data_IF_778897318476
#
_entry.id   IF_778897318476
#
_cell.length_a   1.000
_cell.length_b   1.000
_cell.length_c   1.000
_cell.angle_alpha   90.00
_cell.angle_beta   90.00
_cell.angle_gamma   90.00
#
_symmetry.space_group_name_H-M   'P 1'
#
loop_
_entity.id
_entity.type
_entity.pdbx_description
1 polymer ?
#
# COMPACT_ATOMS: atom_id res chain seq x y z
N UNK A 1 42.77 -34.76 -8.97
CA UNK A 1 41.47 -34.86 -8.24
C UNK A 1 41.20 -33.21 -8.06
N UNK A 2 41.60 -32.10 -8.23
CA UNK A 2 41.31 -30.97 -8.30
C UNK A 2 40.57 -30.34 -9.18
N UNK A 3 39.92 -31.21 -10.54
CA UNK A 3 39.28 -30.59 -11.69
C UNK A 3 38.52 -30.41 -11.62
N UNK A 4 37.25 -31.55 -11.04
CA UNK A 4 36.36 -31.91 -11.05
C UNK A 4 35.00 -30.46 -9.74
N UNK A 5 36.07 -30.28 -8.89
CA UNK A 5 36.05 -28.77 -8.09
C UNK A 5 35.13 -27.86 -8.57
N UNK A 6 35.95 -27.53 -9.88
CA UNK A 6 36.26 -26.07 -10.49
C UNK A 6 34.04 -26.08 -11.28
N UNK A 7 34.04 -26.92 -11.32
CA UNK A 7 32.46 -27.24 -12.55
C UNK A 7 31.52 -26.79 -11.31
N UNK A 8 31.54 -27.27 -10.31
CA UNK A 8 30.52 -27.39 -9.37
C UNK A 8 30.09 -25.66 -9.17
N UNK A 9 31.21 -24.54 -9.17
CA UNK A 9 31.08 -23.96 -8.75
C UNK A 9 30.51 -22.73 -9.90
N UNK A 10 30.48 -22.98 -10.85
CA UNK A 10 30.37 -22.62 -12.39
C UNK A 10 28.84 -22.68 -12.74
N UNK A 11 28.06 -24.07 -12.34
CA UNK A 11 26.74 -23.88 -12.67
C UNK A 11 25.72 -23.44 -11.56
N UNK A 12 26.16 -22.85 -10.84
CA UNK A 12 25.08 -22.17 -9.61
C UNK A 12 25.49 -20.76 -9.82
N UNK A 13 25.89 -19.78 -10.69
CA UNK A 13 25.55 -18.67 -11.68
C UNK A 13 24.78 -17.71 -12.32
N UNK A 14 23.62 -18.96 -12.48
CA UNK A 14 22.78 -18.54 -13.64
C UNK A 14 21.63 -18.76 -12.98
N UNK A 15 21.29 -18.29 -12.07
CA UNK A 15 19.96 -17.61 -11.21
C UNK A 15 20.15 -16.34 -11.60
N UNK A 16 20.31 -15.83 -12.71
CA UNK A 16 19.58 -14.19 -13.14
C UNK A 16 18.32 -14.27 -12.99
N UNK A 17 17.92 -13.79 -11.69
CA UNK A 17 16.70 -13.24 -11.72
C UNK A 17 17.24 -12.02 -12.52
N UNK A 18 16.45 -12.28 -13.95
CA UNK A 18 15.70 -11.26 -14.91
C UNK A 18 14.85 -11.20 -14.67
N UNK A 19 14.73 -9.40 -14.15
CA UNK A 19 13.80 -8.40 -14.02
C UNK A 19 12.90 -8.32 -15.33
N UNK A 20 12.22 -9.34 -15.93
CA UNK A 20 11.60 -9.40 -17.15
C UNK A 20 10.92 -8.42 -17.08
N UNK A 21 11.10 -7.41 -18.06
CA UNK A 21 10.42 -6.34 -18.68
C UNK A 21 8.94 -6.10 -18.12
N UNK A 22 8.06 -5.74 -17.40
CA UNK A 22 6.40 -5.99 -16.85
C UNK A 22 6.08 -5.81 -17.92
N UNK A 23 5.35 -7.11 -18.47
CA UNK A 23 4.61 -7.28 -19.18
C UNK A 23 3.08 -7.51 -19.27
N UNK A 24 2.44 -6.28 -18.43
CA UNK A 24 1.15 -6.85 -17.90
C UNK A 24 0.42 -7.21 -19.20
N UNK A 25 0.45 -7.22 -20.20
CA UNK A 25 -0.58 -7.65 -21.47
C UNK A 25 -1.80 -8.73 -20.82
N UNK A 26 -0.94 -9.71 -20.82
CA UNK A 26 -1.63 -11.56 -20.30
C UNK A 26 -2.44 -10.70 -19.14
N UNK A 27 -1.85 -10.58 -17.92
CA UNK A 27 -2.95 -10.89 -16.86
C UNK A 27 -3.97 -9.44 -17.10
N UNK A 28 -3.50 -8.27 -17.87
CA UNK A 28 -4.96 -7.08 -18.00
C UNK A 28 -5.99 -7.61 -18.59
N UNK A 29 -5.49 -8.61 -20.07
CA UNK A 29 -6.54 -9.38 -21.03
C UNK A 29 -7.00 -10.26 -20.38
N UNK A 30 -6.56 -10.79 -19.61
CA UNK A 30 -6.94 -12.31 -18.87
C UNK A 30 -8.29 -11.30 -17.47
N UNK A 31 -7.74 -10.62 -17.16
CA UNK A 31 -8.91 -9.82 -16.11
C UNK A 31 -10.09 -9.00 -16.19
N UNK A 32 -9.31 -8.52 -17.94
CA UNK A 32 -10.73 -7.62 -18.74
C UNK A 32 -11.89 -8.95 -19.01
N UNK A 33 -11.34 -10.23 -19.48
CA UNK A 33 -12.26 -11.17 -19.48
C UNK A 33 -13.07 -12.03 -18.41
N UNK A 34 -12.85 -11.32 -16.91
CA UNK A 34 -13.35 -11.92 -16.05
C UNK A 34 -14.82 -12.10 -15.85
N UNK A 35 -15.57 -13.02 -15.56
CA UNK A 35 -16.77 -13.44 -15.89
C UNK A 35 -17.57 -12.42 -14.88
N UNK A 36 -18.61 -11.78 -15.29
CA UNK A 36 -19.47 -11.24 -14.05
C UNK A 36 -20.11 -11.67 -13.01
N UNK A 37 -20.16 -13.12 -13.04
CA UNK A 37 -20.33 -14.16 -11.71
C UNK A 37 -19.60 -13.60 -10.83
N UNK A 38 -18.38 -13.73 -11.19
CA UNK A 38 -16.63 -13.65 -10.42
C UNK A 38 -16.47 -12.15 -9.99
N UNK A 39 -17.89 -11.06 -10.12
CA UNK A 39 -17.40 -9.79 -9.94
C UNK A 39 -18.24 -8.98 -8.49
N UNK A 40 -19.23 -9.73 -8.47
CA UNK A 40 -20.36 -9.54 -7.12
C UNK A 40 -20.18 -8.88 -6.21
N UNK A 41 -19.16 -9.25 -5.62
CA UNK A 41 -18.11 -8.69 -4.68
C UNK A 41 -16.58 -8.77 -4.45
N UNK A 42 -16.37 -8.41 -3.02
CA UNK A 42 -14.81 -8.03 -3.57
C UNK A 42 -14.00 -10.26 -2.82
N UNK A 43 -14.52 -10.76 -2.32
CA UNK A 43 -14.22 -11.92 -1.85
C UNK A 43 -14.53 -13.03 -3.81
N UNK A 44 -15.34 -13.00 -4.59
CA UNK A 44 -15.23 -13.26 -5.35
C UNK A 44 -14.25 -12.68 -6.61
N UNK A 45 -14.05 -11.88 -6.22
CA UNK A 45 -13.11 -11.15 -7.47
C UNK A 45 -11.77 -11.73 -6.75
N UNK A 46 -11.26 -11.89 -5.62
CA UNK A 46 -9.83 -12.42 -5.06
C UNK A 46 -9.85 -13.84 -5.21
N UNK A 47 -11.28 -14.40 -4.95
CA UNK A 47 -10.98 -15.78 -5.50
C UNK A 47 -10.74 -16.51 -6.72
N UNK A 48 -11.23 -15.58 -7.90
CA UNK A 48 -10.94 -15.84 -8.99
C UNK A 48 -9.74 -15.09 -9.76
N UNK A 49 -8.89 -14.28 -8.48
CA UNK A 49 -7.88 -13.88 -8.94
C UNK A 49 -6.45 -15.16 -8.53
N UNK A 50 -6.76 -15.40 -7.02
CA UNK A 50 -6.03 -16.55 -6.16
C UNK A 50 -6.32 -17.44 -7.26
N UNK A 51 -7.06 -18.15 -8.09
CA UNK A 51 -7.27 -19.24 -8.98
C UNK A 51 -6.33 -18.98 -10.46
N UNK A 52 -6.07 -18.10 -10.75
CA UNK A 52 -5.21 -17.47 -12.08
C UNK A 52 -4.06 -17.08 -11.86
N UNK A 53 -3.98 -16.76 -11.13
CA UNK A 53 -2.41 -15.97 -10.53
C UNK A 53 -1.60 -16.66 -9.87
N UNK A 54 -0.53 -16.66 -9.55
CA UNK A 54 0.42 -17.78 -8.79
C UNK A 54 1.58 -16.71 -8.04
N UNK A 55 1.91 -15.50 -8.56
CA UNK A 55 3.13 -14.86 -7.99
C UNK A 55 2.11 -13.47 -7.52
N UNK A 56 2.86 -13.06 -6.70
CA UNK A 56 2.62 -11.96 -5.44
C UNK A 56 2.34 -10.90 -6.57
N UNK A 57 3.13 -10.77 -7.53
CA UNK A 57 3.15 -9.68 -8.57
C UNK A 57 2.44 -9.15 -9.56
N UNK A 58 1.60 -10.75 -9.81
CA UNK A 58 0.64 -10.96 -11.02
C UNK A 58 -0.66 -10.71 -10.11
N UNK A 59 -1.00 -11.46 -9.05
CA UNK A 59 -2.13 -11.04 -8.47
C UNK A 59 -2.26 -9.59 -7.75
N UNK A 60 -1.18 -8.86 -7.34
CA UNK A 60 -1.43 -7.47 -7.39
C UNK A 60 -1.80 -6.53 -8.39
N UNK A 61 -1.02 -6.82 -9.27
CA UNK A 61 -1.64 -6.42 -10.98
C UNK A 61 -2.79 -6.75 -11.51
N UNK A 62 -3.30 -7.77 -11.31
CA UNK A 62 -4.69 -8.49 -11.36
C UNK A 62 -6.20 -7.35 -10.48
N UNK A 63 -5.48 -7.38 -9.51
CA UNK A 63 -6.34 -6.70 -8.08
C UNK A 63 -6.49 -5.10 -9.03
N UNK A 64 -4.96 -4.45 -8.93
CA UNK A 64 -5.35 -3.23 -9.50
C UNK A 64 -6.03 -2.58 -10.52
N UNK A 65 -5.44 -3.48 -12.34
CA UNK A 65 -5.92 -3.41 -13.25
C UNK A 65 -7.48 -3.24 -12.94
N UNK A 66 -7.87 -4.68 -11.89
CA UNK A 66 -9.02 -4.87 -12.06
C UNK A 66 -10.50 -3.47 -11.69
N UNK A 67 -9.39 -3.08 -10.79
CA UNK A 67 -10.40 -1.51 -9.88
C UNK A 67 -10.25 -0.68 -10.90
N UNK A 68 -8.78 -0.14 -11.41
CA UNK A 68 -8.77 0.75 -12.23
C UNK A 68 -9.58 1.09 -13.52
N UNK A 69 -9.55 -0.38 -14.03
CA UNK A 69 -10.54 -0.48 -15.38
C UNK A 69 -12.12 -0.49 -14.72
N UNK A 70 -12.43 -0.77 -14.09
CA UNK A 70 -13.83 -1.03 -14.12
C UNK A 70 -14.51 -0.30 -13.35
N UNK A 71 -13.82 0.33 -12.66
CA UNK A 71 -14.43 1.93 -11.77
C UNK A 71 -14.63 3.05 -12.50
N UNK A 72 -15.30 3.47 -12.90
CA UNK A 72 -15.35 5.49 -13.21
C UNK A 72 -15.68 6.28 -12.24
N UNK A 73 -14.74 7.25 -12.10
CA UNK A 73 -14.74 8.40 -11.13
C UNK A 73 -16.08 9.11 -11.10
N UNK A 74 -17.16 9.35 -9.86
CA UNK A 74 -18.17 9.98 -9.66
C UNK A 74 -17.67 11.22 -9.64
N UNK A 75 -17.61 11.82 -10.34
CA UNK A 75 -17.20 13.61 -10.35
C UNK A 75 -18.45 14.57 -9.77
N UNK A 76 -19.39 14.31 -9.68
CA UNK A 76 -20.55 14.48 -9.46
C UNK A 76 -20.65 14.35 -7.86
N UNK A 77 -19.97 13.34 -7.35
CA UNK A 77 -19.71 13.23 -5.82
C UNK A 77 -18.61 13.37 -5.01
N UNK A 78 -17.55 14.28 -6.01
CA UNK A 78 -16.03 14.05 -5.60
C UNK A 78 -16.22 14.92 -4.08
N UNK A 79 -17.28 15.49 -3.67
CA UNK A 79 -17.31 16.33 -2.98
C UNK A 79 -18.23 15.84 -1.32
N UNK A 80 -18.89 15.25 -2.09
CA UNK A 80 -20.11 14.70 -1.06
C UNK A 80 -19.93 13.27 -0.93
N UNK A 81 -18.69 13.20 -0.01
CA UNK A 81 -18.35 11.74 0.96
C UNK A 81 -19.42 11.43 2.01
N UNK A 82 -20.22 10.22 2.00
CA UNK A 82 -21.05 10.18 3.29
C UNK A 82 -19.96 9.53 3.90
N UNK A 83 -19.69 10.21 4.84
CA UNK A 83 -18.90 9.59 5.62
C UNK A 83 -19.13 8.50 6.94
N UNK A 84 -20.66 8.41 6.87
CA UNK A 84 -21.76 7.53 7.64
C UNK A 84 -21.40 5.95 7.02
N UNK A 85 -21.35 5.70 5.84
CA UNK A 85 -21.59 4.64 5.22
C UNK A 85 -20.02 3.93 5.63
N UNK A 86 -20.32 2.57 6.18
CA UNK A 86 -19.05 1.43 6.88
C UNK A 86 -18.14 1.15 5.58
N UNK A 87 -17.55 0.45 5.55
CA UNK A 87 -16.50 0.07 4.45
C UNK A 87 -16.93 -1.07 3.66
N UNK A 88 -17.69 -1.38 3.98
CA UNK A 88 -18.62 -2.93 3.41
C UNK A 88 -19.56 -2.63 2.13
N UNK A 89 -20.48 -1.27 2.59
CA UNK A 89 -21.15 -0.41 2.38
C UNK A 89 -21.05 0.87 1.27
N UNK A 90 -19.57 1.39 1.46
CA UNK A 90 -18.62 1.82 0.01
C UNK A 90 -18.44 0.30 -0.68
N UNK A 91 -17.98 -0.20 -0.64
CA UNK A 91 -17.61 -1.49 -1.50
C UNK A 91 -18.45 -2.00 -2.08
N UNK A 92 -19.81 -2.44 -1.79
CA UNK A 92 -21.23 -2.72 -2.25
C UNK A 92 -21.78 -1.81 -3.36
N UNK A 93 -21.97 -0.20 -2.77
CA UNK A 93 -21.98 0.32 -3.57
C UNK A 93 -21.32 0.65 -4.71
N UNK A 94 -19.88 0.98 -4.77
CA UNK A 94 -18.69 0.74 -5.79
C UNK A 94 -19.12 -0.35 -6.75
N UNK A 95 -19.15 -1.73 -6.17
CA UNK A 95 -19.64 -2.50 -7.21
C UNK A 95 -20.75 -2.83 -8.12
N UNK A 96 -21.83 -2.42 -7.31
CA UNK A 96 -23.32 -2.32 -7.99
C UNK A 96 -23.44 -1.40 -9.11
N UNK A 97 -22.64 -0.02 -8.36
CA UNK A 97 -23.05 1.02 -9.43
C UNK A 97 -21.67 1.36 -10.39
N UNK A 98 -20.65 0.72 -10.34
CA UNK A 98 -19.06 0.69 -10.93
C UNK A 98 -18.22 2.06 -10.87
N UNK A 99 -19.08 2.58 -10.37
CA UNK A 99 -18.68 4.45 -9.77
C UNK A 99 -17.96 5.09 -8.03
N UNK A 100 -17.05 5.73 -7.91
CA UNK A 100 -16.90 6.07 -6.80
C UNK A 100 -16.08 7.11 -6.85
N UNK A 101 -15.53 7.54 -5.53
CA UNK A 101 -14.46 8.09 -5.30
C UNK A 101 -13.15 8.19 -4.80
N UNK A 102 -12.00 8.36 -4.60
CA UNK A 102 -10.97 7.86 -4.28
C UNK A 102 -11.15 7.44 -2.58
N UNK A 103 -11.59 7.28 -1.96
CA UNK A 103 -12.26 6.12 -0.76
C UNK A 103 -12.73 5.00 -1.50
N UNK A 104 -13.64 4.94 -1.91
CA UNK A 104 -14.50 3.74 -2.61
C UNK A 104 -13.22 2.59 -3.47
N UNK A 105 -12.58 3.58 -4.32
CA UNK A 105 -11.34 3.05 -5.17
C UNK A 105 -10.41 1.76 -3.84
N UNK A 106 -10.01 2.87 -3.18
CA UNK A 106 -9.07 2.53 -1.70
C UNK A 106 -9.55 1.60 -1.76
N UNK A 107 -10.45 1.52 -0.59
CA UNK A 107 -11.56 0.38 0.12
C UNK A 107 -11.59 -1.05 -0.98
N UNK A 108 -12.25 -0.63 -1.94
CA UNK A 108 -12.15 -1.78 -3.16
C UNK A 108 -10.78 -2.50 -3.23
N UNK A 109 -9.98 -1.85 -3.67
CA UNK A 109 -8.26 -2.06 -4.00
C UNK A 109 -8.27 -3.44 -2.45
N UNK A 110 -8.36 -2.65 -1.46
CA UNK A 110 -7.93 -3.06 -0.22
C UNK A 110 -8.59 -4.38 0.08
N UNK A 111 -9.83 -4.44 0.02
CA UNK A 111 -10.63 -5.81 0.42
C UNK A 111 -10.43 -7.28 -0.67
N UNK A 112 -10.01 -6.31 -1.76
CA UNK A 112 -9.75 -7.97 -2.59
C UNK A 112 -7.96 -7.99 -2.35
N UNK A 113 -7.25 -7.41 -2.26
CA UNK A 113 -5.74 -7.62 -1.99
C UNK A 113 -5.75 -8.47 -0.44
N UNK A 114 -6.65 -8.04 0.21
CA UNK A 114 -6.58 -8.42 2.24
C UNK A 114 -6.79 -9.86 2.07
N UNK A 115 -7.74 -10.26 1.37
CA UNK A 115 -8.48 -11.40 1.04
C UNK A 115 -7.13 -12.62 0.17
N UNK A 116 -6.92 -11.53 -0.59
CA UNK A 116 -5.55 -12.46 -1.26
C UNK A 116 -3.88 -12.50 -0.05
N UNK A 117 -4.64 -12.28 1.03
CA UNK A 117 -3.57 -12.49 2.09
C UNK A 117 -2.50 -11.54 2.67
N UNK A 118 -2.40 -10.53 1.61
CA UNK A 118 -1.82 -9.60 1.53
C UNK A 118 -1.89 -8.65 2.85
N UNK A 119 -0.63 -8.13 3.88
CA UNK A 119 -0.64 -7.05 4.82
C UNK A 119 -1.33 -5.78 3.54
N UNK A 120 -1.98 -5.20 3.59
CA UNK A 120 -2.83 -3.23 3.07
C UNK A 120 -3.37 -2.84 4.16
N UNK A 121 -3.08 -1.51 3.75
CA UNK A 121 -3.77 -0.47 4.40
C UNK A 121 -4.01 1.05 3.51
N UNK A 122 -4.83 1.55 4.09
CA UNK A 122 -5.45 2.63 3.38
C UNK A 122 -4.60 3.98 3.88
N UNK A 123 -4.58 4.60 2.74
CA UNK A 123 -3.57 6.31 3.46
C UNK A 123 -3.86 7.34 2.99
N UNK A 124 -5.07 8.01 3.81
CA UNK A 124 -5.58 9.08 3.57
C UNK A 124 -4.37 10.50 3.53
N UNK A 125 -4.90 11.45 3.09
CA UNK A 125 -3.62 12.55 1.99
C UNK A 125 -4.41 13.43 1.72
N UNK A 126 -3.15 14.49 1.31
CA UNK A 126 -3.48 15.21 -0.34
C UNK A 126 -2.68 14.77 -1.65
N UNK A 127 -3.16 15.58 -2.67
CA UNK A 127 -2.35 15.18 -3.67
C UNK A 127 -1.52 16.65 -4.40
N UNK A 128 -0.32 16.36 -4.52
CA UNK A 128 0.37 17.32 -5.27
C UNK A 128 0.06 17.50 -6.98
N UNK A 129 -0.43 18.42 -7.80
CA UNK A 129 0.00 18.91 -8.84
C UNK A 129 0.97 19.83 -9.00
N UNK A 130 1.70 19.95 -9.65
CA UNK A 130 2.68 21.14 -10.64
C UNK A 130 3.24 21.95 -9.29
N UNK A 131 3.52 20.94 -7.95
CA UNK A 131 3.95 21.87 -6.78
C UNK A 131 3.24 22.11 -6.20
N UNK A 132 1.57 22.12 -6.39
CA UNK A 132 0.64 22.51 -5.60
C UNK A 132 -0.23 21.65 -5.09
N UNK A 133 -0.95 21.49 -3.48
CA UNK A 133 -1.60 20.82 -2.88
C UNK A 133 -3.17 20.93 -3.36
N UNK A 134 -3.88 19.90 -3.25
CA UNK A 134 -4.87 19.84 -4.16
C UNK A 134 -5.83 20.27 -2.42
N UNK A 135 -6.76 20.62 -2.81
CA UNK A 135 -7.97 21.34 -1.53
C UNK A 135 -8.71 20.04 -1.25
N UNK A 136 -9.10 19.21 -1.98
CA UNK A 136 -9.94 17.61 -1.84
C UNK A 136 -8.79 16.69 -1.28
N UNK A 137 -9.24 16.27 0.28
CA UNK A 137 -8.34 14.85 0.60
C UNK A 137 -8.46 13.95 -0.77
N UNK A 138 -7.33 13.31 -0.10
CA UNK A 138 -7.21 11.78 -1.42
C UNK A 138 -6.89 10.53 -0.45
N UNK A 139 -7.57 9.24 -0.76
CA UNK A 139 -7.22 7.66 -0.54
C UNK A 139 -6.74 6.91 -1.24
N UNK A 140 -5.80 6.41 -0.80
CA UNK A 140 -4.96 5.24 -1.29
C UNK A 140 -4.26 3.89 -0.99
N UNK A 141 -3.57 2.91 -1.27
CA UNK A 141 -3.52 2.20 -0.58
C UNK A 141 -1.66 2.06 -0.54
N UNK A 142 -1.63 1.40 1.22
CA UNK A 142 -0.22 0.19 0.57
C UNK A 142 -0.29 -0.93 1.44
N UNK A 143 0.40 -1.85 0.11
CA UNK A 143 0.90 -3.03 0.07
C UNK A 143 2.08 -3.79 0.48
N UNK A 144 2.25 -4.42 1.45
CA UNK A 144 3.61 -6.06 1.89
C UNK A 144 3.47 -6.42 1.04
N UNK A 145 4.48 -6.36 -0.18
CA UNK A 145 5.09 -7.78 -1.05
C UNK A 145 6.27 -7.97 -0.96
N UNK A 146 6.46 -9.00 -1.01
CA UNK A 146 8.30 -9.37 -1.26
C UNK A 146 9.16 -8.74 -0.01
N UNK A 147 8.02 -8.24 1.19
CA UNK A 147 8.73 -8.39 2.83
C UNK A 147 8.91 -6.26 2.65
N UNK A 148 8.51 -5.59 1.24
CA UNK A 148 8.67 -4.32 0.97
C UNK A 148 7.31 -3.66 1.30
N UNK A 149 7.14 -2.55 1.89
CA UNK A 149 5.82 -1.80 1.30
C UNK A 149 6.06 -0.75 -0.06
N UNK A 150 5.03 -1.20 -0.56
CA UNK A 150 4.58 -0.69 -1.89
C UNK A 150 3.51 0.07 -1.81
N UNK A 151 3.27 0.94 -2.79
CA UNK A 151 2.09 1.64 -3.08
C UNK A 151 1.09 2.14 -4.44
N UNK A 152 0.03 1.69 -4.14
CA UNK A 152 -1.26 1.94 -5.09
C UNK A 152 -2.12 2.85 -4.88
N UNK A 153 -2.61 3.58 -6.09
CA UNK A 153 -3.29 4.81 -6.49
C UNK A 153 -4.17 3.75 -6.93
N UNK A 154 -5.12 3.00 -7.15
CA UNK A 154 -6.56 2.94 -8.33
C UNK A 154 -6.82 3.88 -8.63
N UNK A 155 -7.10 4.83 -8.00
CA UNK A 155 -7.80 5.98 -8.71
C UNK A 155 -7.05 6.81 -9.88
N UNK A 156 -5.70 7.14 -9.56
CA UNK A 156 -5.22 7.84 -10.17
C UNK A 156 -4.72 6.95 -11.41
N UNK A 157 -5.03 5.98 -11.02
CA UNK A 157 -4.33 4.57 -12.04
C UNK A 157 -5.63 4.53 -13.17
N UNK A 158 -6.84 4.77 -12.76
CA UNK A 158 -8.13 5.00 -13.04
C UNK A 158 -7.91 5.62 -14.97
N UNK A 159 -7.45 7.23 -14.26
CA UNK A 159 -7.71 8.03 -15.49
C UNK A 159 -7.05 9.77 -14.67
N UNK A 160 -7.59 10.29 -15.30
CA UNK A 160 -8.05 11.80 -14.90
C UNK A 160 -9.26 12.47 -15.05
N UNK A 161 -9.19 13.06 -13.99
CA UNK A 161 -10.74 14.46 -14.31
C UNK A 161 -10.32 15.50 -14.84
N UNK A 162 -10.68 16.36 -16.38
CA UNK A 162 -10.04 17.08 -16.93
C UNK A 162 -11.56 18.49 -16.90
N UNK A 163 -11.81 19.52 -16.51
CA UNK A 163 -13.04 20.16 -16.86
C UNK A 163 -13.99 19.57 -16.30
N UNK A 164 -14.07 18.86 -15.07
CA UNK A 164 -14.82 17.84 -14.45
C UNK A 164 -15.53 16.45 -15.18
N UNK A 165 -14.70 16.65 -16.28
CA UNK A 165 -15.07 15.09 -17.47
C UNK A 165 -13.83 14.55 -16.91
N UNK A 166 -14.53 12.77 -16.10
CA UNK A 166 -13.69 11.97 -16.29
C UNK A 166 -12.93 11.48 -17.39
N UNK A 167 -11.81 11.43 -17.79
CA UNK A 167 -11.49 10.14 -18.48
C UNK A 167 -10.55 9.50 -18.07
N UNK A 168 -10.97 7.82 -18.71
CA UNK A 168 -10.42 6.69 -18.15
C UNK A 168 -9.35 6.62 -19.14
N UNK A 169 -7.82 6.07 -18.34
CA UNK A 169 -6.89 6.33 -19.05
C UNK A 169 -6.24 5.08 -17.87
N UNK A 170 -6.06 3.67 -17.74
CA UNK A 170 -4.82 3.47 -17.32
C UNK A 170 -3.80 4.15 -16.94
N UNK A 171 -2.93 3.83 -15.90
CA UNK A 171 -1.72 4.84 -15.51
C UNK A 171 -0.87 3.94 -14.69
N UNK A 172 0.27 2.99 -15.26
CA UNK A 172 0.98 1.77 -15.04
C UNK A 172 1.71 2.51 -13.72
N UNK A 173 2.15 4.18 -13.27
CA UNK A 173 2.81 4.91 -12.36
C UNK A 173 2.54 4.45 -11.42
N UNK A 174 0.89 4.50 -11.05
CA UNK A 174 0.55 4.40 -9.96
C UNK A 174 0.15 2.60 -9.09
N UNK A 175 1.39 2.00 -10.12
CA UNK A 175 0.67 0.71 -9.90
C UNK A 175 2.25 0.15 -9.17
N UNK A 176 2.29 -0.48 -7.95
CA UNK A 176 3.53 -0.62 -7.29
C UNK A 176 4.88 0.54 -7.51
N UNK A 177 4.14 1.17 -6.71
CA UNK A 177 5.28 2.42 -6.89
C UNK A 177 6.19 2.63 -5.20
N UNK A 178 7.47 2.81 -5.08
CA UNK A 178 7.70 2.97 -4.32
C UNK A 178 7.46 4.09 -3.86
N UNK A 179 8.03 4.41 -1.92
CA UNK A 179 7.38 5.42 -1.78
C UNK A 179 7.95 6.79 -2.04
N UNK A 180 9.15 7.15 -2.17
CA UNK A 180 9.69 7.68 -2.60
C UNK A 180 9.49 8.73 -3.44
N UNK A 181 8.89 7.82 -4.68
CA UNK A 181 8.43 8.20 -6.04
C UNK A 181 6.82 8.72 -5.93
N UNK A 182 6.18 7.89 -4.67
CA UNK A 182 4.62 8.49 -4.65
C UNK A 182 4.52 9.94 -3.44
N UNK A 183 5.96 10.42 -3.16
CA UNK A 183 6.05 11.36 -2.74
C UNK A 183 5.85 12.43 -3.45
N UNK A 184 6.12 12.56 -4.26
CA UNK A 184 6.31 13.96 -5.36
C UNK A 184 4.75 13.84 -6.00
N UNK A 185 4.03 13.44 -5.68
CA UNK A 185 2.31 13.14 -6.18
C UNK A 185 1.63 13.27 -4.68
N UNK A 186 1.47 12.67 -3.60
CA UNK A 186 0.89 12.25 -2.82
C UNK A 186 1.84 12.65 -1.05
N UNK A 187 0.98 13.09 -0.25
CA UNK A 187 1.06 13.75 0.88
C UNK A 187 0.48 13.29 1.92
N UNK A 188 0.54 11.97 2.26
CA UNK A 188 0.03 11.33 3.33
C UNK A 188 -0.36 12.30 5.01
N UNK A 189 -1.21 12.17 5.24
CA UNK A 189 -1.75 13.16 7.13
C UNK A 189 -0.66 12.17 7.95
N UNK A 190 -0.56 11.24 7.83
CA UNK A 190 0.60 10.43 8.30
C UNK A 190 1.97 10.59 8.23
N UNK A 191 2.54 11.38 9.23
CA UNK A 191 3.89 11.21 8.52
C UNK A 191 5.06 9.95 8.63
N UNK A 192 4.32 8.87 9.01
CA UNK A 192 5.04 7.57 9.36
C UNK A 192 5.16 7.16 7.86
N UNK A 193 3.97 7.61 6.57
CA UNK A 193 4.16 7.50 5.27
C UNK A 193 5.35 8.10 4.74
N UNK A 194 5.60 9.29 5.35
CA UNK A 194 6.21 10.76 4.48
C UNK A 194 7.92 10.02 4.82
N UNK A 195 8.25 8.67 5.71
CA UNK A 195 9.86 8.22 5.30
C UNK A 195 10.20 7.68 4.67
N UNK A 196 11.04 7.38 3.91
CA UNK A 196 11.38 6.64 2.71
C UNK A 196 12.16 5.66 3.24
N UNK A 197 12.91 4.93 4.34
CA UNK A 197 13.47 3.97 4.98
C UNK A 197 13.44 3.73 6.40
N UNK A 198 13.62 4.57 7.17
CA UNK A 198 13.41 3.65 8.47
C UNK A 198 12.07 3.60 9.21
N UNK A 199 10.79 3.93 8.81
CA UNK A 199 9.85 3.78 9.00
C UNK A 199 8.77 2.55 9.05
N UNK A 200 9.40 1.79 7.77
CA UNK A 200 8.49 0.70 7.24
C UNK A 200 9.02 -0.55 8.12
N UNK A 201 10.34 -0.42 8.88
CA UNK A 201 10.06 -1.05 10.01
C UNK A 201 9.75 -1.35 11.38
N UNK A 202 9.04 -0.26 11.87
CA UNK A 202 8.39 0.44 12.75
C UNK A 202 6.94 0.32 12.50
N UNK A 203 6.50 -0.04 11.47
CA UNK A 203 5.27 0.02 10.82
C UNK A 203 4.75 -1.77 11.32
N UNK A 204 5.77 -2.38 10.75
CA UNK A 204 5.39 -3.83 11.57
C UNK A 204 5.07 -4.21 12.65
N UNK A 205 5.61 -3.11 13.40
CA UNK A 205 5.06 -3.48 14.86
C UNK A 205 4.20 -3.24 15.85
N UNK A 206 2.73 -2.29 14.90
CA UNK A 206 2.15 -1.27 15.43
C UNK A 206 1.05 -1.83 15.18
N UNK A 207 0.58 -2.38 13.46
CA UNK A 207 -0.31 -3.21 13.27
C UNK A 207 -1.00 -4.27 13.75
N UNK A 208 -0.11 -5.22 14.20
CA UNK A 208 -0.67 -6.17 14.77
C UNK A 208 -1.47 -6.12 16.05
N UNK A 209 -2.84 -6.79 15.11
CA UNK A 209 -3.07 -6.76 16.96
C UNK A 209 -2.76 -8.10 18.32
N UNK A 210 -2.36 -7.31 19.01
CA UNK A 210 -1.86 -7.50 19.90
C UNK A 210 -2.99 -8.60 20.96
N UNK A 211 -3.13 -9.67 20.56
CA UNK A 211 -4.08 -10.79 21.32
C UNK A 211 -3.40 -10.77 22.55
N UNK A 212 -4.50 -10.52 23.35
CA UNK A 212 -4.17 -10.49 24.59
C UNK A 212 -4.33 -12.23 25.61
N UNK A 213 -3.82 -13.31 25.06
CA UNK A 213 -3.29 -14.37 25.70
C UNK A 213 -2.03 -13.70 27.31
N UNK A 214 -2.84 -13.14 28.06
CA UNK A 214 -2.44 -13.03 29.48
C UNK A 214 -1.40 -14.27 29.52
N UNK A 215 -0.30 -14.30 29.89
CA UNK A 215 0.34 -14.89 30.79
C UNK A 215 1.44 -14.41 31.95
N UNK A 216 1.14 -14.14 33.10
CA UNK A 216 1.87 -13.44 34.16
C UNK A 216 2.89 -14.03 33.89
N UNK A 217 4.57 -13.42 34.38
CA UNK A 217 5.74 -13.29 35.15
C UNK A 217 6.68 -13.14 34.10
N UNK A 218 7.27 -11.99 34.03
CA UNK A 218 8.93 -11.70 33.90
C UNK A 218 8.77 -10.01 34.71
N UNK A 219 9.52 -10.39 35.86
CA UNK A 219 9.73 -9.09 36.90
C UNK A 219 10.92 -8.62 36.09
N UNK A 220 10.82 -7.21 35.71
CA UNK A 220 11.75 -6.20 35.53
C UNK A 220 12.34 -5.54 36.74
N UNK A 221 13.56 -6.13 36.94
CA UNK A 221 14.19 -5.10 37.86
C UNK A 221 15.41 -4.35 37.50
N UNK A 222 14.82 -2.80 38.17
CA UNK A 222 15.42 -1.73 37.91
C UNK A 222 16.82 -1.77 38.28
N UNK A 223 18.26 -2.11 37.62
CA UNK A 223 19.22 -1.26 38.52
C UNK A 223 19.16 0.00 38.36
N UNK A 224 19.80 0.56 39.42
CA UNK A 224 19.74 1.61 40.06
C UNK A 224 21.70 1.71 39.36
N UNK A 225 22.03 2.65 38.57
CA UNK A 225 23.36 3.24 38.69
C UNK A 225 23.89 3.98 39.05
N UNK A 226 24.80 3.82 40.53
CA UNK A 226 25.64 5.00 41.17
C UNK A 226 26.85 5.38 40.89
N UNK A 227 27.21 6.45 40.99
CA UNK A 227 28.53 7.34 41.13
C UNK A 227 29.94 6.65 40.35
N UNK A 228 30.95 7.98 40.48
CA UNK A 228 31.05 8.85 41.63
C UNK A 228 31.81 10.30 41.42
N UNK A 229 31.66 11.27 42.48
CA UNK A 229 31.99 12.14 42.62
C UNK A 229 32.86 12.56 41.84
N UNK A 230 33.42 13.85 40.81
CA UNK A 230 35.23 15.14 41.12
C UNK A 230 34.02 16.06 40.98
N UNK A 231 34.59 16.74 41.86
CA UNK A 231 34.25 18.21 42.83
C UNK A 231 35.53 18.88 42.20
N UNK A 232 35.04 20.23 41.84
CA UNK A 232 35.89 21.69 42.19
C UNK A 232 34.80 22.96 41.95
N UNK A 233 35.02 23.79 42.53
CA UNK A 233 33.96 24.80 42.79
C UNK A 233 34.59 26.37 42.16
N UNK A 234 33.91 27.25 41.54
CA UNK A 234 34.02 28.37 41.82
C UNK A 234 32.51 29.10 42.24
N UNK A 235 32.45 30.01 43.11
CA UNK A 235 31.25 30.89 43.13
C UNK A 235 31.25 31.88 41.86
N UNK A 236 30.21 32.43 41.74
CA UNK A 236 29.68 33.79 41.86
C UNK A 236 28.34 34.03 41.82
N UNK A 237 27.55 35.08 42.96
CA UNK A 237 26.79 35.58 43.46
C UNK A 237 26.18 36.40 41.81
N UNK A 238 24.90 36.72 41.85
CA UNK A 238 24.11 37.87 42.24
C UNK A 238 22.43 38.07 41.71
N UNK A 239 21.61 38.75 43.03
CA UNK A 239 20.33 38.84 42.83
C UNK A 239 20.21 39.87 41.48
N UNK A 240 18.77 39.78 40.77
CA UNK A 240 17.02 40.74 41.41
C UNK A 240 16.36 39.78 40.15
#
# INVERSE_FOLDING_TARGET
MKIFFSYCLFFCALLTFGQTKDNFVLIDAKMAKIPKSSTKNSKSIADYIAANFKSENEKLRASFFWVASNISYDVANMENIEFSDTSEQKIDKTLNTRKGVCIHYAELFNAIVSQLGFESVIIEGYTKQFGKVAALSHAWCAVKSEGKWWLFDPTWGAGSVNNGVFTKKLNNFYFKTPPKAMLETHMPFDYLWQSSTASQACMAALITPVCPTISPLAKFKQTKSTSPLFNSGTKASFNS
#
